data_IF_690830057906
#
_entry.id   IF_690830057906
#
_cell.length_a   1.000
_cell.length_b   1.000
_cell.length_c   1.000
_cell.angle_alpha   90.00
_cell.angle_beta   90.00
_cell.angle_gamma   90.00
#
_symmetry.space_group_name_H-M   'P 1'
#
loop_
_entity.id
_entity.type
_entity.pdbx_description
1 polymer ?
#
# COMPACT_ATOMS: atom_id res chain seq x y z
N UNK A 1 -18.53 -37.29 22.74
CA UNK A 1 -19.33 -35.78 22.38
C UNK A 1 -18.08 -34.74 21.65
N UNK A 2 -17.28 -35.21 21.78
CA UNK A 2 -15.43 -34.74 21.52
C UNK A 2 -14.68 -34.53 20.29
N UNK A 3 -15.00 -35.68 19.35
CA UNK A 3 -14.66 -35.43 17.74
C UNK A 3 -14.72 -34.65 17.46
N UNK A 4 -16.44 -33.49 17.21
CA UNK A 4 -16.51 -32.59 16.05
C UNK A 4 -17.09 -31.37 16.72
N UNK A 5 -16.09 -31.01 17.44
CA UNK A 5 -15.25 -30.18 18.18
C UNK A 5 -14.10 -29.79 17.73
N UNK A 6 -13.09 -30.43 17.29
CA UNK A 6 -11.57 -30.59 16.83
C UNK A 6 -11.71 -29.90 15.16
N UNK A 7 -12.74 -30.40 14.14
CA UNK A 7 -12.71 -29.72 13.51
C UNK A 7 -13.38 -28.42 12.96
N UNK A 8 -13.61 -27.68 14.02
CA UNK A 8 -14.57 -25.98 13.82
C UNK A 8 -12.98 -25.15 13.93
N UNK A 9 -12.03 -25.88 15.05
CA UNK A 9 -11.00 -25.17 15.08
C UNK A 9 -10.17 -24.92 14.00
N UNK A 10 -9.41 -25.39 13.00
CA UNK A 10 -8.85 -25.30 11.69
C UNK A 10 -9.40 -24.14 10.90
N UNK A 11 -10.95 -23.71 10.91
CA UNK A 11 -10.99 -22.94 9.99
C UNK A 11 -10.86 -21.67 10.29
N UNK A 12 -10.63 -21.08 11.63
CA UNK A 12 -10.28 -19.94 12.10
C UNK A 12 -8.33 -19.65 12.05
N UNK A 13 -7.93 -20.37 11.17
CA UNK A 13 -6.39 -20.03 11.01
C UNK A 13 -6.60 -19.37 9.21
N UNK A 14 -7.39 -17.99 9.29
CA UNK A 14 -7.17 -17.25 8.46
C UNK A 14 -5.13 -16.76 8.40
N UNK A 15 -4.80 -17.76 7.58
CA UNK A 15 -3.33 -16.96 6.98
C UNK A 15 -3.23 -15.84 7.08
N UNK A 16 -2.65 -15.22 8.57
CA UNK A 16 -1.81 -13.70 8.30
C UNK A 16 -0.74 -13.87 7.02
N UNK A 17 -1.21 -14.39 6.36
CA UNK A 17 -0.52 -13.79 4.91
C UNK A 17 -0.10 -12.70 4.79
N UNK A 18 1.24 -12.07 5.26
CA UNK A 18 1.85 -10.56 5.29
C UNK A 18 1.24 -9.80 4.05
N UNK A 19 0.71 -8.56 3.77
CA UNK A 19 0.58 -8.27 2.39
C UNK A 19 1.79 -7.98 2.03
N UNK A 20 2.19 -8.34 0.77
CA UNK A 20 3.00 -8.73 -0.38
C UNK A 20 3.83 -7.26 -0.56
N UNK A 21 5.05 -7.55 -0.48
CA UNK A 21 5.90 -6.36 -0.63
C UNK A 21 5.38 -5.92 -2.21
N UNK A 22 4.88 -4.18 -1.86
CA UNK A 22 4.75 -3.33 -3.29
C UNK A 22 5.13 -2.49 -3.42
N UNK A 23 6.07 -2.57 -4.13
CA UNK A 23 7.03 -1.24 -4.59
C UNK A 23 6.60 -0.44 -5.21
N UNK A 24 6.62 0.81 -5.26
CA UNK A 24 5.81 1.94 -6.25
C UNK A 24 6.80 2.94 -6.23
N UNK A 25 7.40 3.06 -7.56
CA UNK A 25 8.47 4.38 -8.01
C UNK A 25 7.84 5.97 -7.93
N UNK A 26 8.72 6.46 -6.77
CA UNK A 26 8.03 7.80 -6.52
C UNK A 26 8.31 9.21 -7.76
N UNK A 27 7.24 9.50 -8.42
CA UNK A 27 7.37 10.32 -9.59
C UNK A 27 7.99 11.35 -9.23
N UNK A 28 9.41 11.52 -10.53
CA UNK A 28 10.07 12.79 -10.30
C UNK A 28 11.32 12.99 -9.11
N UNK A 29 11.84 11.27 -8.60
CA UNK A 29 12.42 11.58 -7.50
C UNK A 29 14.21 11.42 -8.40
N UNK A 30 14.78 12.18 -8.27
CA UNK A 30 16.38 12.08 -8.91
C UNK A 30 17.11 10.85 -8.22
N UNK A 31 16.46 10.00 -7.31
CA UNK A 31 17.04 8.46 -7.16
C UNK A 31 16.10 7.71 -7.63
N UNK A 32 16.06 6.74 -7.71
CA UNK A 32 14.97 5.45 -7.70
C UNK A 32 14.21 5.24 -6.75
N UNK A 33 13.90 5.86 -6.36
CA UNK A 33 12.95 6.03 -4.68
C UNK A 33 11.91 5.30 -5.47
N UNK A 34 11.32 4.35 -4.03
CA UNK A 34 10.23 3.48 -3.72
C UNK A 34 9.72 3.56 -2.63
N UNK A 35 8.52 3.44 -2.98
CA UNK A 35 7.49 3.15 -1.52
C UNK A 35 6.95 1.93 -1.36
N UNK A 36 6.89 1.21 -0.36
CA UNK A 36 6.05 0.32 -0.27
C UNK A 36 4.42 0.87 -0.03
N UNK A 37 3.48 0.82 -0.97
CA UNK A 37 2.06 0.54 -0.91
C UNK A 37 1.60 0.41 0.17
N UNK A 38 1.92 -1.19 1.03
CA UNK A 38 1.24 -1.67 2.00
C UNK A 38 1.37 -0.87 3.46
N UNK A 39 1.87 -0.08 3.28
CA UNK A 39 2.27 1.32 4.53
C UNK A 39 2.54 2.51 4.68
N UNK A 40 1.16 2.52 3.08
CA UNK A 40 1.24 4.15 3.18
C UNK A 40 -0.35 4.27 4.16
N UNK A 41 -0.29 5.75 4.29
CA UNK A 41 -1.34 5.67 5.77
C UNK A 41 -2.09 6.99 5.11
N UNK A 42 -1.69 7.74 4.30
CA UNK A 42 -2.44 9.05 3.97
C UNK A 42 -1.80 9.62 2.71
N UNK A 43 -2.66 10.47 1.85
CA UNK A 43 -2.26 10.81 0.95
C UNK A 43 -3.22 11.88 0.90
N UNK A 44 -2.26 13.19 0.77
CA UNK A 44 -2.90 14.55 0.47
C UNK A 44 -2.82 15.33 -0.85
N UNK A 45 -3.55 15.83 -1.51
CA UNK A 45 -3.36 15.91 -2.88
C UNK A 45 -4.27 17.90 -2.71
N UNK A 46 -2.98 18.56 -3.67
CA UNK A 46 -3.35 20.12 -3.61
C UNK A 46 -3.60 20.18 -5.02
N UNK A 47 -3.34 21.50 -5.36
CA UNK A 47 -3.58 22.26 -6.67
C UNK A 47 -1.63 22.03 -7.21
N UNK A 48 -0.70 22.26 -6.55
CA UNK A 48 0.56 21.99 -6.37
C UNK A 48 1.24 20.93 -6.06
N UNK A 49 1.17 20.00 -5.19
CA UNK A 49 1.89 18.95 -4.82
C UNK A 49 1.08 17.78 -4.11
N UNK A 50 1.35 16.70 -4.54
CA UNK A 50 0.73 15.09 -3.74
C UNK A 50 2.33 14.67 -2.67
N UNK A 51 1.43 14.79 -1.39
CA UNK A 51 2.10 14.29 -0.04
C UNK A 51 1.40 12.96 -0.02
N UNK A 52 2.23 11.94 0.53
CA UNK A 52 2.76 10.44 0.62
C UNK A 52 2.80 10.35 1.97
N UNK A 53 2.56 9.75 3.26
CA UNK A 53 2.83 9.82 4.44
C UNK A 53 3.03 7.81 4.70
N UNK A 54 3.58 7.36 5.12
CA UNK A 54 4.18 6.19 5.56
C UNK A 54 4.97 5.74 6.56
N UNK A 55 4.77 4.46 7.29
CA UNK A 55 5.68 3.54 7.88
C UNK A 55 5.27 4.17 9.33
N UNK A 56 4.01 5.26 9.89
CA UNK A 56 4.28 5.78 10.87
C UNK A 56 3.16 4.87 12.05
N UNK A 57 3.05 3.74 11.77
CA UNK A 57 2.22 2.81 12.81
C UNK A 57 2.04 2.95 14.81
N UNK A 58 1.66 2.87 14.91
CA UNK A 58 0.83 2.88 16.27
C UNK A 58 2.09 3.32 16.99
N UNK A 59 3.22 3.30 17.16
CA UNK A 59 4.68 3.63 17.88
C UNK A 59 5.72 3.96 16.87
N UNK A 60 5.73 4.50 15.68
CA UNK A 60 7.20 4.91 14.49
C UNK A 60 6.91 6.62 13.97
N UNK A 61 8.23 6.41 13.78
CA UNK A 61 8.25 7.88 12.75
C UNK A 61 8.53 8.06 11.41
N UNK A 62 7.02 8.29 11.68
CA UNK A 62 6.30 8.30 9.91
C UNK A 62 7.33 8.62 8.86
N UNK A 63 7.27 8.70 8.00
CA UNK A 63 8.18 9.13 6.57
C UNK A 63 7.01 9.59 5.65
N UNK A 64 7.34 11.32 5.54
CA UNK A 64 6.55 11.81 3.94
C UNK A 64 7.35 11.93 2.72
N UNK A 65 6.91 11.58 1.74
CA UNK A 65 7.74 12.84 0.61
C UNK A 65 6.50 13.35 0.04
N UNK A 66 7.11 14.28 -0.60
CA UNK A 66 6.30 14.83 -1.08
C UNK A 66 6.56 15.41 -2.90
N UNK A 67 5.27 15.24 -3.69
CA UNK A 67 6.19 15.35 -5.45
C UNK A 67 5.42 16.74 -6.16
N UNK A 68 5.86 17.62 -6.84
CA UNK A 68 4.99 18.50 -6.66
C UNK A 68 4.38 18.19 -8.65
N UNK A 69 3.18 18.48 -8.35
CA UNK A 69 2.08 18.57 -9.50
C UNK A 69 1.95 19.91 -10.34
N UNK A 70 1.64 19.32 -11.80
CA UNK A 70 0.90 20.78 -12.27
C UNK A 70 -0.27 21.43 -11.99
N UNK A 71 -1.27 20.50 -11.07
CA UNK A 71 -2.48 20.51 -11.02
C UNK A 71 -3.50 19.73 -10.23
N UNK A 72 -4.44 19.50 -9.57
CA UNK A 72 -5.04 18.26 -8.95
C UNK A 72 -5.09 17.03 -9.75
N UNK A 73 -5.78 17.73 -11.48
CA UNK A 73 -6.10 16.35 -12.34
C UNK A 73 -4.66 15.45 -12.12
N UNK A 74 -3.32 16.12 -12.44
CA UNK A 74 -2.45 14.70 -11.91
C UNK A 74 -2.08 14.41 -11.17
N UNK A 75 -2.24 15.21 -9.69
CA UNK A 75 -2.37 14.29 -8.48
C UNK A 75 -3.77 13.09 -8.86
N UNK A 76 -4.69 13.17 -8.76
CA UNK A 76 -5.26 12.15 -8.83
C UNK A 76 -5.03 11.26 -9.86
N UNK A 77 -4.52 11.19 -10.68
CA UNK A 77 -3.86 10.29 -11.69
C UNK A 77 -2.90 9.22 -10.77
N UNK A 78 -2.29 9.99 -10.12
CA UNK A 78 -0.92 9.42 -9.72
C UNK A 78 -1.70 8.60 -8.87
N UNK A 79 -2.68 8.94 -8.02
CA UNK A 79 -3.02 8.24 -6.74
C UNK A 79 -3.68 7.45 -7.56
N UNK A 80 -4.51 7.30 -8.85
CA UNK A 80 -5.62 5.93 -9.37
C UNK A 80 -4.12 5.44 -9.96
N UNK A 81 -3.55 5.22 -10.34
CA UNK A 81 -2.05 4.92 -10.82
C UNK A 81 -1.48 3.98 -9.49
N UNK A 82 -1.34 4.64 -8.35
CA UNK A 82 -1.11 4.04 -7.12
C UNK A 82 -1.92 2.82 -6.77
N UNK A 83 -3.42 2.92 -6.80
CA UNK A 83 -4.76 2.28 -6.48
C UNK A 83 -4.56 1.07 -7.27
N UNK A 84 -4.49 1.15 -8.91
CA UNK A 84 -4.10 -0.10 -9.66
C UNK A 84 -2.93 -1.13 -9.30
N UNK A 85 -1.51 -0.15 -8.74
CA UNK A 85 -0.54 -0.50 -8.45
C UNK A 85 -1.08 -1.78 -7.13
N UNK A 86 -1.42 -1.61 -6.19
CA UNK A 86 -1.95 -1.69 -4.62
C UNK A 86 -3.26 -2.82 -5.37
N UNK A 87 -3.63 -2.98 -5.91
CA UNK A 87 -4.99 -4.18 -6.47
C UNK A 87 -3.71 -4.64 -7.20
N UNK A 88 -3.11 -4.69 -7.58
CA UNK A 88 -2.16 -5.64 -8.35
C UNK A 88 -1.20 -6.66 -7.98
N UNK A 89 -0.39 -5.70 -6.76
CA UNK A 89 0.09 -6.68 -5.32
C UNK A 89 -0.89 -7.31 -5.12
N UNK A 90 -2.31 -7.34 -4.33
CA UNK A 90 -2.89 -8.12 -3.63
C UNK A 90 -3.56 -9.60 -4.54
N UNK A 91 -3.52 -9.38 -5.55
CA UNK A 91 -3.55 -10.91 -6.39
C UNK A 91 -2.92 -11.91 -6.06
N UNK A 92 -3.20 -13.21 -5.87
CA UNK A 92 -2.68 -14.45 -5.73
C UNK A 92 -1.94 -14.52 -7.01
N UNK A 93 -0.20 -14.51 -7.29
CA UNK A 93 0.36 -14.71 -8.51
C UNK A 93 0.03 -15.63 -8.79
N UNK A 94 -0.84 -16.14 -9.89
CA UNK A 94 -1.03 -16.88 -10.77
C UNK A 94 -0.52 -17.15 -11.61
N UNK A 95 1.10 -17.32 -11.22
CA UNK A 95 1.83 -18.02 -12.06
C UNK A 95 3.13 -19.04 -11.28
N UNK A 96 2.85 -19.71 -11.09
CA UNK A 96 3.83 -20.91 -10.74
C UNK A 96 3.58 -21.97 -11.75
#
# INVERSE_FOLDING_TARGET
>A
MQRRFMLISLILCQTALASPFCPWPVPGSDSKRFINLTVVQTIDINDEEIKVAFGGGNLGSGHEIKTAIKNRAEGQKILQEMSEAARRCDLPNMHK
#
